data_IF_008645024070
#
_entry.id   IF_008645024070
#
_cell.length_a   1.000
_cell.length_b   1.000
_cell.length_c   1.000
_cell.angle_alpha   90.00
_cell.angle_beta   90.00
_cell.angle_gamma   90.00
#
_symmetry.space_group_name_H-M   'P 1'
#
loop_
_entity.id
_entity.type
_entity.pdbx_description
1 polymer ?
#
# COMPACT_ATOMS: atom_id res chain seq x y z
N UNK A 1 17.82 5.68 -19.56
CA UNK A 1 18.44 5.92 -18.41
C UNK A 1 16.98 5.19 -17.97
N UNK A 2 17.67 3.55 -17.31
CA UNK A 2 16.68 2.38 -17.35
C UNK A 2 16.08 2.85 -15.68
N UNK A 3 15.50 3.66 -15.24
CA UNK A 3 15.43 4.19 -14.24
C UNK A 3 14.62 2.41 -13.29
N UNK A 4 15.55 1.99 -12.14
CA UNK A 4 15.04 1.26 -11.33
C UNK A 4 13.95 1.35 -10.26
N UNK A 5 13.10 0.91 -10.61
CA UNK A 5 11.97 1.20 -9.49
C UNK A 5 11.97 1.25 -8.02
N UNK A 6 11.89 1.86 -7.59
CA UNK A 6 12.27 1.71 -6.35
C UNK A 6 11.14 1.26 -5.48
N UNK A 7 11.41 0.76 -4.01
CA UNK A 7 10.30 -0.32 -3.73
C UNK A 7 8.98 0.45 -3.44
N UNK A 8 8.96 1.78 -3.35
CA UNK A 8 7.63 2.46 -3.59
C UNK A 8 6.53 2.17 -4.44
N UNK A 9 7.36 2.50 -5.89
CA UNK A 9 6.91 2.92 -7.23
C UNK A 9 6.42 1.04 -7.25
N UNK A 10 7.08 0.13 -6.85
CA UNK A 10 6.82 -1.39 -7.45
C UNK A 10 6.01 -1.81 -6.30
N UNK A 11 5.50 -0.97 -5.20
CA UNK A 11 4.15 -1.73 -4.56
C UNK A 11 3.26 -1.13 -5.08
N UNK A 12 3.40 0.28 -5.48
CA UNK A 12 2.12 0.82 -5.95
C UNK A 12 2.09 0.34 -7.58
N UNK A 13 2.55 0.07 -8.12
CA UNK A 13 2.43 -1.06 -9.42
C UNK A 13 1.58 -2.48 -9.41
N UNK A 14 2.09 -3.28 -8.11
CA UNK A 14 1.40 -4.39 -7.69
C UNK A 14 0.04 -4.25 -7.17
N UNK A 15 -0.45 -2.99 -6.61
CA UNK A 15 -1.70 -2.96 -5.42
C UNK A 15 -2.64 -1.89 -6.78
N UNK A 16 -2.22 -1.74 -7.99
CA UNK A 16 -2.58 -1.29 -9.36
C UNK A 16 -3.43 -2.59 -10.10
N UNK A 17 -2.18 -3.86 -10.11
CA UNK A 17 -2.49 -4.63 -11.05
C UNK A 17 -3.01 -5.87 -10.42
N UNK A 18 -3.58 -5.60 -8.94
CA UNK A 18 -4.22 -6.22 -7.65
C UNK A 18 -5.83 -6.08 -8.00
N UNK A 19 -5.89 -4.40 -8.60
CA UNK A 19 -7.43 -4.31 -9.28
C UNK A 19 -8.38 -4.07 -7.69
N UNK A 20 -7.16 -4.16 -6.35
CA UNK A 20 -8.24 -3.66 -4.90
C UNK A 20 -7.93 -3.05 -4.36
N UNK A 21 -8.29 -2.53 -3.39
CA UNK A 21 -8.64 -1.38 -2.62
C UNK A 21 -7.09 -1.51 -1.46
N UNK A 22 -7.55 -2.52 -1.04
CA UNK A 22 -6.93 -3.68 0.38
C UNK A 22 -6.31 -4.89 -0.46
N UNK A 23 -5.27 -5.37 0.33
CA UNK A 23 -5.09 -6.47 -0.31
C UNK A 23 -3.48 -7.45 0.80
N UNK A 24 -3.84 -8.13 1.04
CA UNK A 24 -2.83 -8.91 1.53
C UNK A 24 -1.29 -9.15 0.96
N UNK A 25 -0.45 -8.69 1.10
CA UNK A 25 0.84 -9.09 0.92
C UNK A 25 2.05 -9.32 1.40
N UNK A 26 2.77 -10.48 1.09
CA UNK A 26 4.22 -11.12 1.31
C UNK A 26 5.30 -10.52 0.91
N UNK A 27 6.00 -10.33 1.19
CA UNK A 27 7.46 -10.04 0.27
C UNK A 27 7.62 -11.06 -0.72
N UNK A 28 7.35 -12.53 -0.49
CA UNK A 28 7.93 -13.68 -1.42
C UNK A 28 6.71 -12.81 -2.35
N UNK A 29 5.54 -12.84 -2.60
CA UNK A 29 4.51 -12.57 -3.95
C UNK A 29 5.24 -11.29 -4.44
N UNK A 30 5.62 -10.32 -3.72
CA UNK A 30 6.27 -9.14 -4.68
C UNK A 30 7.85 -9.51 -5.03
N UNK A 31 8.25 -9.79 -4.63
CA UNK A 31 9.42 -10.93 -5.19
C UNK A 31 9.34 -11.82 -6.65
N UNK A 32 8.27 -12.45 -6.54
CA UNK A 32 8.32 -13.28 -7.50
C UNK A 32 7.21 -12.34 -8.87
N UNK A 33 6.01 -11.42 -7.97
CA UNK A 33 5.21 -11.14 -9.30
C UNK A 33 6.40 -9.89 -10.25
N UNK A 34 7.75 -9.32 -9.52
CA UNK A 34 8.39 -8.51 -10.10
C UNK A 34 9.96 -9.50 -10.69
N UNK A 35 9.65 -10.33 -10.59
CA UNK A 35 10.51 -11.58 -10.77
C UNK A 35 12.20 -11.05 -10.06
N UNK A 36 12.15 -10.79 -8.75
CA UNK A 36 13.01 -9.43 -7.99
C UNK A 36 13.91 -11.25 -7.18
N UNK A 37 15.32 -11.25 -7.30
CA UNK A 37 16.15 -11.36 -6.37
C UNK A 37 15.95 -11.67 -4.96
N UNK A 38 16.46 -12.80 -4.05
CA UNK A 38 16.22 -12.89 -2.80
C UNK A 38 16.88 -11.42 -1.73
N UNK A 39 17.92 -10.93 -2.33
CA UNK A 39 18.78 -9.96 -1.75
C UNK A 39 17.75 -8.69 -1.70
N UNK A 40 16.75 -8.02 -2.75
CA UNK A 40 15.85 -7.50 -2.41
C UNK A 40 15.01 -7.65 -0.90
N UNK A 41 14.66 -9.24 -0.37
CA UNK A 41 13.61 -9.00 0.80
C UNK A 41 13.86 -7.93 1.42
N UNK A 42 14.52 -7.72 2.33
CA UNK A 42 15.60 -6.71 3.34
C UNK A 42 14.77 -5.12 3.08
N UNK A 43 14.61 -4.95 1.49
CA UNK A 43 14.02 -3.72 1.44
C UNK A 43 12.94 -3.54 1.16
N UNK A 44 12.06 -4.59 0.78
CA UNK A 44 10.53 -4.52 1.29
C UNK A 44 10.11 -4.47 2.32
N UNK A 45 10.64 -5.35 3.20
CA UNK A 45 10.68 -5.83 4.72
C UNK A 45 10.53 -4.63 5.56
N UNK A 46 11.73 -3.95 5.24
CA UNK A 46 12.07 -2.65 5.84
C UNK A 46 11.03 -1.77 5.50
N UNK A 47 10.52 -1.55 4.21
CA UNK A 47 10.16 -0.43 3.89
C UNK A 47 7.95 -0.48 3.90
N UNK A 48 7.80 -1.62 4.36
CA UNK A 48 6.47 -2.14 4.46
C UNK A 48 6.32 -2.03 5.97
N UNK A 49 7.59 -2.22 6.80
CA UNK A 49 7.55 -1.92 8.36
C UNK A 49 7.22 -0.17 8.60
N UNK A 50 8.46 0.57 7.95
CA UNK A 50 8.54 1.72 8.15
C UNK A 50 6.65 2.52 7.64
N UNK A 51 5.75 2.00 6.62
CA UNK A 51 4.72 2.62 6.22
C UNK A 51 3.65 1.62 7.29
N UNK A 52 3.71 0.55 7.80
CA UNK A 52 2.94 0.73 9.11
C UNK A 52 3.24 1.61 10.18
N UNK A 53 4.58 2.14 10.75
CA UNK A 53 4.96 3.06 11.85
C UNK A 53 4.38 4.45 11.58
N UNK A 54 4.53 4.61 10.69
CA UNK A 54 4.80 5.85 10.62
C UNK A 54 4.44 6.59 9.47
N UNK A 55 4.19 7.75 9.26
CA UNK A 55 3.43 8.41 7.64
C UNK A 55 4.93 8.87 6.75
N UNK A 56 3.89 8.27 5.68
CA UNK A 56 5.10 7.98 4.49
C UNK A 56 4.73 8.49 3.24
N UNK A 57 5.15 10.05 3.14
CA UNK A 57 4.19 10.65 2.46
C UNK A 57 4.32 10.10 1.01
N UNK A 58 5.31 10.00 0.43
CA UNK A 58 5.76 9.64 -0.88
C UNK A 58 4.72 8.29 -1.49
N UNK A 59 4.22 7.09 -0.51
CA UNK A 59 3.34 6.30 -0.94
C UNK A 59 1.87 6.58 -0.72
N UNK A 60 1.02 5.89 -1.90
CA UNK A 60 -0.16 6.72 -1.96
C UNK A 60 -1.17 5.13 -1.09
N UNK A 61 -0.16 4.33 -0.89
CA UNK A 61 -1.24 2.70 -0.04
C UNK A 61 0.42 3.02 1.76
N UNK A 62 -0.43 2.28 2.70
CA UNK A 62 -0.27 1.78 3.89
C UNK A 62 -0.32 0.97 4.16
N UNK A 63 0.47 0.08 5.22
CA UNK A 63 0.03 -0.96 6.17
C UNK A 63 -0.64 -0.93 7.10
N UNK A 64 -1.73 -1.21 7.08
CA UNK A 64 -2.74 -1.33 8.21
C UNK A 64 -2.84 -2.46 9.15
N UNK A 65 -2.16 -3.85 8.52
CA UNK A 65 -2.44 -4.74 9.21
C UNK A 65 -1.20 -5.54 9.31
N UNK A 66 -0.31 -6.19 10.18
CA UNK A 66 0.68 -7.49 10.05
C UNK A 66 0.24 -8.70 10.75
N UNK A 67 0.62 -9.44 9.79
CA UNK A 67 0.27 -10.65 10.71
C UNK A 67 1.61 -12.10 10.58
N UNK A 68 1.81 -12.56 11.02
CA UNK A 68 2.95 -13.99 10.94
C UNK A 68 2.13 -14.96 10.97
N UNK A 69 2.68 -15.58 10.24
CA UNK A 69 1.89 -16.93 9.84
C UNK A 69 3.05 -18.07 9.75
N UNK A 70 3.00 -19.49 9.85
CA UNK A 70 3.90 -20.31 9.83
C UNK A 70 3.69 -21.17 8.74
N UNK A 71 4.47 -20.74 7.46
CA UNK A 71 4.34 -21.69 6.17
C UNK A 71 4.49 -23.24 6.66
N UNK A 72 3.18 -23.86 6.18
CA UNK A 72 3.24 -25.93 6.65
C UNK A 72 4.03 -26.09 5.51
N UNK A 73 4.80 -25.37 4.52
CA UNK A 73 5.61 -26.16 3.93
C UNK A 73 6.88 -26.43 4.66
N UNK A 74 7.34 -27.59 5.00
CA UNK A 74 9.38 -27.54 5.05
C UNK A 74 9.99 -26.61 4.44
N UNK A 75 11.04 -26.35 4.87
CA UNK A 75 11.47 -25.97 5.92
C UNK A 75 10.66 -25.18 6.70
N UNK A 76 9.72 -25.34 7.69
CA UNK A 76 8.83 -24.49 8.43
C UNK A 76 9.54 -22.74 8.43
N UNK A 77 8.74 -22.14 7.64
CA UNK A 77 9.56 -20.18 7.90
C UNK A 77 8.33 -19.83 8.76
N UNK A 78 8.39 -18.95 9.66
CA UNK A 78 7.69 -17.88 9.90
C UNK A 78 7.56 -16.41 8.73
N UNK A 79 6.77 -16.31 7.94
CA UNK A 79 6.39 -15.43 7.49
C UNK A 79 5.47 -14.37 7.85
N UNK A 80 6.09 -13.05 7.42
CA UNK A 80 5.05 -12.25 7.46
C UNK A 80 4.42 -11.64 6.51
N UNK A 81 2.86 -10.99 6.88
CA UNK A 81 1.80 -11.13 5.47
C UNK A 81 1.49 -9.08 6.10
N UNK A 82 1.74 -8.75 5.10
CA UNK A 82 0.91 -7.60 5.69
C UNK A 82 -0.31 -6.84 4.78
N UNK A 83 -1.16 -5.82 5.48
CA UNK A 83 -2.53 -5.82 5.07
C UNK A 83 -2.11 -4.11 4.30
N UNK A 84 -1.90 -4.42 2.96
CA UNK A 84 -1.72 -3.06 2.03
C UNK A 84 -3.39 -2.05 1.77
N UNK A 85 -3.49 -1.05 2.29
CA UNK A 85 -5.00 -0.56 2.11
C UNK A 85 -4.10 0.68 1.29
N UNK A 86 -4.78 1.48 -0.02
CA UNK A 86 -4.95 2.67 -0.12
C UNK A 86 -5.34 3.67 0.89
N UNK A 87 -4.47 4.73 1.08
CA UNK A 87 -4.62 6.17 1.96
C UNK A 87 -6.17 6.29 1.68
N UNK A 88 -7.10 6.80 2.54
CA UNK A 88 -7.77 7.54 2.62
C UNK A 88 -7.57 9.17 1.85
N UNK A 89 -7.95 9.57 0.60
CA UNK A 89 -7.08 10.57 0.30
C UNK A 89 -8.65 11.51 1.13
N UNK A 90 -7.77 12.47 2.30
CA UNK A 90 -8.88 13.00 2.84
C UNK A 90 -9.90 13.99 1.56
N UNK A 91 -11.46 13.66 1.45
CA UNK A 91 -12.19 14.50 0.93
C UNK A 91 -11.98 15.88 1.27
N UNK A 92 -11.58 16.76 1.18
CA UNK A 92 -11.14 18.32 1.66
C UNK A 92 -12.52 18.22 1.22
N UNK A 93 -13.21 19.07 2.47
CA UNK A 93 -14.33 20.04 2.48
C UNK A 93 -14.96 20.68 0.94
N UNK A 94 -15.83 19.60 0.35
CA UNK A 94 -16.80 19.91 -0.85
C UNK A 94 -17.61 20.76 0.29
N UNK A 95 -17.49 22.30 -0.07
CA UNK A 95 -18.63 23.18 0.53
C UNK A 95 -19.54 23.39 -0.53
N UNK A 96 -20.28 22.85 -0.74
CA UNK A 96 -21.54 22.83 -1.32
C UNK A 96 -22.78 23.85 -0.89
N UNK A 97 -21.54 24.92 -0.58
CA UNK A 97 -22.36 26.37 -0.16
C UNK A 97 -23.19 26.81 -1.90
N UNK A 98 -24.08 25.83 -1.89
CA UNK A 98 -24.54 26.71 -3.22
C UNK A 98 -26.43 26.18 -3.17
N UNK A 99 -26.96 26.91 -2.36
CA UNK A 99 -27.92 27.38 -2.51
C UNK A 99 -28.85 29.03 -1.78
N UNK A 100 -28.42 29.47 -2.40
CA UNK A 100 -28.73 31.15 -2.50
C UNK A 100 -30.35 31.37 -1.87
N UNK A 101 -30.04 31.85 -0.64
CA UNK A 101 -30.86 32.77 0.15
C UNK A 101 -31.01 33.49 -1.44
N UNK A 102 -32.13 33.53 -2.05
CA UNK A 102 -33.06 34.84 -2.69
C UNK A 102 -34.48 34.21 -3.02
N UNK A 103 -35.36 34.65 -2.30
CA UNK A 103 -36.36 35.07 -2.22
C UNK A 103 -37.10 36.23 -1.32
N UNK A 104 -36.86 37.58 -2.16
CA UNK A 104 -37.09 38.38 -1.69
C UNK A 104 -37.67 39.20 -3.24
N UNK A 105 -39.23 38.51 -3.31
CA UNK A 105 -40.14 39.77 -3.89
C UNK A 105 -41.52 39.02 -3.31
N UNK A 106 -42.19 40.23 -3.15
CA UNK A 106 -43.67 40.56 -2.56
C UNK A 106 -44.32 39.89 -1.45
#
# INVERSE_FOLDING_TARGET
>A
MTHHPEVPELLELYMVASGSAECWVTVRELRSFFQLDETTGPAFSGFLQRIHHGPFFTCRYKVTRMEKFQDTHPPYRIIKKYLVQERPVRKGHQVTDAEKFVRSTR
#
